data_IF_467864892449
#
_entry.id   IF_467864892449
#
_cell.length_a   1.000
_cell.length_b   1.000
_cell.length_c   1.000
_cell.angle_alpha   90.00
_cell.angle_beta   90.00
_cell.angle_gamma   90.00
#
_symmetry.space_group_name_H-M   'P 1'
#
loop_
_entity.id
_entity.type
_entity.pdbx_description
1 polymer ?
#
# COMPACT_ATOMS: atom_id res chain seq x y z
N UNK A 1 7.42 19.00 34.56
CA UNK A 1 7.43 20.45 34.30
C UNK A 1 8.64 19.96 32.99
N UNK A 2 8.37 19.52 32.05
CA UNK A 2 9.32 19.55 30.91
C UNK A 2 9.27 20.48 30.12
N UNK A 3 10.15 21.57 30.21
CA UNK A 3 10.53 22.09 29.43
C UNK A 3 10.02 22.51 27.90
N UNK A 4 9.63 23.84 27.99
CA UNK A 4 9.07 24.21 26.45
C UNK A 4 10.52 23.68 25.33
N UNK A 5 11.36 23.70 25.39
CA UNK A 5 12.84 23.92 24.95
C UNK A 5 12.98 22.29 24.55
N UNK A 6 12.63 21.63 25.51
CA UNK A 6 13.27 20.36 24.96
C UNK A 6 11.77 19.72 23.85
N UNK A 7 10.55 20.38 23.84
CA UNK A 7 9.71 19.95 22.54
C UNK A 7 9.73 20.62 21.34
N UNK A 8 10.33 21.64 21.52
CA UNK A 8 10.62 22.35 20.14
C UNK A 8 11.81 21.78 19.36
N UNK A 9 13.43 21.25 20.08
CA UNK A 9 13.93 20.53 19.11
C UNK A 9 13.82 18.90 18.43
N UNK A 10 12.73 18.41 19.59
CA UNK A 10 12.39 17.17 18.93
C UNK A 10 11.84 16.88 17.74
N UNK A 11 11.09 18.16 17.14
CA UNK A 11 10.02 17.56 15.82
C UNK A 11 10.17 18.71 14.73
N UNK A 12 11.40 19.67 14.85
CA UNK A 12 11.34 19.89 13.17
C UNK A 12 12.45 19.38 12.39
N UNK A 13 11.54 18.96 11.67
CA UNK A 13 12.06 18.59 10.04
C UNK A 13 12.76 18.87 9.44
N UNK A 14 12.29 20.02 9.10
CA UNK A 14 12.85 21.24 8.00
C UNK A 14 12.39 22.69 9.12
N UNK A 15 13.68 23.29 8.44
CA UNK A 15 13.58 24.71 9.29
C UNK A 15 12.63 26.30 9.10
N UNK A 16 11.54 26.48 10.15
CA UNK A 16 10.32 27.07 9.65
C UNK A 16 11.05 28.33 8.58
N UNK A 17 10.37 28.79 7.37
CA UNK A 17 10.41 29.73 6.73
C UNK A 17 11.11 29.13 5.41
N UNK A 18 11.79 28.19 5.25
CA UNK A 18 12.05 27.43 3.98
C UNK A 18 11.01 27.66 2.76
N UNK A 19 11.53 28.41 1.81
CA UNK A 19 10.62 28.45 0.49
C UNK A 19 10.06 27.10 0.10
N UNK A 20 9.01 27.00 -0.70
CA UNK A 20 8.55 25.97 -0.79
C UNK A 20 9.33 25.60 -2.61
N UNK A 21 9.49 24.46 -2.51
CA UNK A 21 9.79 23.67 -4.08
C UNK A 21 9.00 22.81 -4.94
N UNK A 22 8.72 22.72 -5.41
CA UNK A 22 7.81 21.74 -7.01
C UNK A 22 8.43 20.84 -6.69
N UNK A 23 7.64 19.31 -6.14
CA UNK A 23 8.50 18.31 -6.33
C UNK A 23 7.97 17.90 -7.72
N UNK A 24 6.67 18.01 -8.36
CA UNK A 24 6.25 17.86 -10.12
C UNK A 24 7.40 17.75 -10.71
N UNK A 25 7.73 16.86 -11.69
CA UNK A 25 8.51 16.80 -12.58
C UNK A 25 8.95 15.87 -13.35
N UNK A 26 9.14 16.14 -14.78
CA UNK A 26 9.66 14.53 -15.66
C UNK A 26 10.09 13.48 -14.42
N UNK A 27 11.08 13.68 -13.69
CA UNK A 27 11.40 12.26 -13.04
C UNK A 27 10.92 11.72 -12.47
N UNK A 28 10.03 12.33 -11.30
CA UNK A 28 8.64 12.08 -11.13
C UNK A 28 7.36 11.17 -12.05
N UNK A 29 7.57 11.65 -13.03
CA UNK A 29 6.66 10.90 -14.30
C UNK A 29 7.14 9.43 -14.34
N UNK A 30 8.50 9.44 -14.82
CA UNK A 30 9.38 8.91 -15.00
C UNK A 30 9.33 7.51 -13.86
N UNK A 31 9.29 7.95 -12.93
CA UNK A 31 8.88 7.00 -11.28
C UNK A 31 7.73 6.79 -11.10
N UNK A 32 6.38 7.65 -11.67
CA UNK A 32 5.55 6.97 -11.24
C UNK A 32 4.95 6.09 -12.22
N UNK A 33 5.53 5.89 -13.52
CA UNK A 33 5.23 4.39 -14.40
C UNK A 33 6.07 3.70 -14.23
N UNK A 34 7.88 3.77 -13.17
CA UNK A 34 7.91 2.35 -12.67
C UNK A 34 6.77 1.49 -11.99
N UNK A 35 7.03 2.49 -11.02
CA UNK A 35 5.89 2.32 -9.94
C UNK A 35 4.48 1.47 -10.43
N UNK A 36 4.02 1.87 -11.73
CA UNK A 36 2.94 1.37 -12.36
C UNK A 36 3.40 0.02 -12.90
N UNK A 37 4.47 0.10 -13.75
CA UNK A 37 4.44 -0.96 -14.74
C UNK A 37 5.15 -2.42 -13.60
N UNK A 38 6.13 -1.89 -12.99
CA UNK A 38 7.30 -3.02 -12.43
C UNK A 38 6.73 -3.33 -10.66
N UNK A 39 6.27 -2.43 -10.17
CA UNK A 39 6.02 -2.60 -8.67
C UNK A 39 4.45 -2.91 -8.71
N UNK A 40 3.85 -2.29 -9.40
CA UNK A 40 2.41 -2.90 -9.23
C UNK A 40 2.24 -3.79 -9.22
N UNK A 41 3.08 -5.25 -10.35
CA UNK A 41 2.56 -6.58 -10.99
C UNK A 41 3.14 -7.31 -9.55
N UNK A 42 4.18 -6.99 -8.68
CA UNK A 42 4.68 -7.46 -7.92
C UNK A 42 4.32 -7.72 -6.33
N UNK A 43 3.43 -6.43 -6.71
CA UNK A 43 2.85 -5.83 -5.36
C UNK A 43 1.38 -7.05 -5.38
N UNK A 44 0.61 -7.57 -6.63
CA UNK A 44 -0.64 -8.07 -6.93
C UNK A 44 -0.17 -9.25 -6.85
N UNK A 45 1.27 -10.09 -7.20
CA UNK A 45 1.56 -11.17 -7.39
C UNK A 45 1.40 -11.54 -5.55
N UNK A 46 2.70 -10.88 -4.71
CA UNK A 46 2.74 -10.58 -3.36
C UNK A 46 1.24 -11.13 -2.96
N UNK A 47 0.65 -10.23 -3.18
CA UNK A 47 -0.68 -10.00 -2.37
C UNK A 47 -1.46 -11.34 -2.09
N UNK A 48 -1.57 -11.90 -3.57
CA UNK A 48 -2.18 -12.95 -4.05
C UNK A 48 -1.54 -14.53 -3.23
N UNK A 49 -0.06 -14.52 -2.98
CA UNK A 49 0.81 -15.38 -2.47
C UNK A 49 0.54 -15.28 -1.01
N UNK A 50 0.67 -14.00 -0.17
CA UNK A 50 0.53 -14.67 0.46
C UNK A 50 -0.70 -13.73 1.77
N UNK A 51 -1.64 -13.38 0.97
CA UNK A 51 -3.27 -13.64 1.46
C UNK A 51 -3.27 -12.49 2.53
N UNK A 52 -2.73 -11.77 2.55
CA UNK A 52 -2.78 -10.59 3.51
C UNK A 52 -2.18 -8.80 3.01
N UNK A 53 -2.39 -7.84 3.26
CA UNK A 53 -1.89 -6.58 3.17
C UNK A 53 -0.37 -6.28 3.59
N UNK A 54 0.87 -6.11 3.15
CA UNK A 54 1.79 -5.43 3.24
C UNK A 54 1.73 -4.05 3.38
N UNK A 55 0.15 -3.61 3.68
CA UNK A 55 -0.09 -2.20 3.54
C UNK A 55 1.27 -0.97 4.67
N UNK A 56 1.92 0.18 3.55
CA UNK A 56 2.98 1.73 4.25
C UNK A 56 4.15 0.60 4.01
N UNK A 57 4.58 -0.88 4.54
CA UNK A 57 5.49 -1.25 4.22
C UNK A 57 6.49 -1.42 2.62
N UNK A 58 5.54 -2.38 1.59
CA UNK A 58 5.59 -2.58 0.21
C UNK A 58 6.26 -0.70 -0.28
N UNK A 59 5.59 0.24 0.08
CA UNK A 59 5.78 1.92 -0.37
C UNK A 59 6.79 2.51 -0.23
N UNK A 60 7.74 2.30 1.15
CA UNK A 60 8.66 2.56 1.06
C UNK A 60 9.98 1.80 0.52
N UNK A 61 9.87 0.16 0.15
CA UNK A 61 10.69 -0.31 -0.86
C UNK A 61 10.52 -0.20 -1.99
N UNK A 62 9.60 0.05 -2.27
CA UNK A 62 9.52 0.94 -3.59
C UNK A 62 9.86 1.77 -3.75
N UNK A 63 10.07 3.01 -3.30
CA UNK A 63 10.78 4.36 -3.26
C UNK A 63 12.46 4.05 -3.44
N UNK A 64 12.60 2.95 -2.08
CA UNK A 64 14.31 2.78 -1.88
C UNK A 64 14.81 1.79 -3.13
N UNK A 65 13.88 1.17 -3.68
CA UNK A 65 14.63 0.37 -5.18
C UNK A 65 14.26 1.53 -6.10
N UNK A 66 13.65 2.24 -6.68
CA UNK A 66 13.71 3.35 -7.60
C UNK A 66 14.41 4.62 -7.19
N UNK A 67 15.20 4.96 -5.84
CA UNK A 67 16.44 5.75 -5.17
C UNK A 67 17.77 4.78 -5.63
N UNK A 68 17.29 3.37 -5.44
CA UNK A 68 18.75 2.85 -5.82
C UNK A 68 19.41 3.03 -7.01
N UNK A 69 18.19 2.76 -7.91
CA UNK A 69 18.23 2.59 -9.82
C UNK A 69 18.90 4.38 -9.79
N UNK A 70 18.38 4.93 -9.60
CA UNK A 70 18.65 6.46 -10.02
C UNK A 70 19.93 6.65 -9.43
N UNK A 71 20.62 6.13 -7.74
CA UNK A 71 21.81 7.03 -7.58
C UNK A 71 22.70 6.02 -8.25
N UNK A 72 22.88 4.77 -9.76
CA UNK A 72 23.19 4.13 -10.06
C UNK A 72 23.64 5.23 -11.33
N UNK A 73 21.95 5.26 -11.76
CA UNK A 73 22.19 6.39 -13.01
C UNK A 73 22.72 7.53 -12.49
N UNK A 74 23.55 8.10 -11.68
CA UNK A 74 23.93 9.56 -11.17
C UNK A 74 22.88 10.57 -10.89
N UNK A 75 21.87 10.38 -10.91
CA UNK A 75 20.46 11.31 -10.98
C UNK A 75 20.29 11.16 -9.26
N UNK A 76 20.24 12.30 -8.45
CA UNK A 76 19.70 12.69 -7.18
C UNK A 76 18.38 12.90 -7.66
N UNK A 77 17.40 12.98 -6.48
CA UNK A 77 15.99 13.39 -6.13
C UNK A 77 16.46 14.04 -5.00
N UNK A 78 15.44 15.00 -4.86
CA UNK A 78 15.36 15.82 -3.72
C UNK A 78 13.57 15.39 -2.80
N UNK A 79 13.58 15.68 -1.48
CA UNK A 79 13.01 15.14 -0.49
C UNK A 79 11.77 15.57 -1.38
N UNK A 80 11.15 16.81 -2.02
CA UNK A 80 9.79 17.09 -2.75
C UNK A 80 9.07 15.78 -3.52
N UNK A 81 10.31 15.53 -4.42
CA UNK A 81 10.00 14.17 -5.26
C UNK A 81 9.80 13.06 -4.65
N UNK A 82 10.51 12.70 -3.46
CA UNK A 82 10.39 11.67 -2.75
C UNK A 82 8.79 11.31 -2.35
N UNK A 83 8.80 12.42 -1.73
CA UNK A 83 7.19 13.02 -1.13
C UNK A 83 6.10 12.53 -1.91
N UNK A 84 6.34 12.88 -3.20
CA UNK A 84 5.12 12.79 -4.27
C UNK A 84 5.12 11.34 -4.74
N UNK A 85 6.37 11.04 -5.12
CA UNK A 85 6.47 9.00 -5.17
C UNK A 85 6.55 8.34 -3.85
N UNK A 86 5.97 8.75 -2.72
CA UNK A 86 5.48 7.64 -1.67
C UNK A 86 3.80 7.65 -2.01
N UNK A 87 3.31 9.17 -2.05
CA UNK A 87 1.92 9.46 -2.86
C UNK A 87 1.39 8.41 -3.50
N UNK A 88 2.36 8.82 -4.57
CA UNK A 88 2.40 7.86 -6.20
C UNK A 88 2.03 6.23 -5.61
N UNK A 89 3.20 5.69 -5.05
CA UNK A 89 2.90 4.48 -4.70
C UNK A 89 2.18 4.14 -3.47
N UNK A 90 1.73 4.89 -2.58
CA UNK A 90 0.56 4.55 -1.68
C UNK A 90 -0.49 4.72 -2.47
N UNK A 91 -0.55 5.45 -3.15
CA UNK A 91 -2.38 5.55 -4.43
C UNK A 91 -2.26 4.17 -5.03
N UNK A 92 -1.63 4.04 -5.85
CA UNK A 92 -1.60 2.63 -6.59
C UNK A 92 -1.37 1.57 -6.10
N UNK A 93 -0.31 0.74 -4.72
CA UNK A 93 -0.55 0.06 -4.32
C UNK A 93 -1.56 -0.30 -3.61
N UNK A 94 -2.28 0.81 -3.20
CA UNK A 94 -3.65 0.54 -1.97
C UNK A 94 -4.11 -0.29 -2.37
N UNK A 95 -5.36 -1.38 -1.30
CA UNK A 95 -6.12 -2.16 -1.53
C UNK A 95 -7.44 -1.05 -2.70
N UNK A 96 -7.98 -2.23 -3.76
CA UNK A 96 -8.71 -1.44 -4.36
C UNK A 96 -10.08 -0.79 -3.68
N UNK A 97 -10.49 -0.18 -4.02
CA UNK A 97 -11.81 0.60 -2.61
C UNK A 97 -12.73 -0.31 -3.54
N UNK A 98 -13.18 -1.41 -2.78
CA UNK A 98 -14.80 -2.23 -2.97
C UNK A 98 -15.80 -1.87 -2.57
N UNK A 99 -17.11 -1.69 -2.92
CA UNK A 99 -17.84 -1.43 -2.61
C UNK A 99 -18.80 -2.98 -1.82
N UNK A 100 -18.18 -3.13 -0.26
CA UNK A 100 -19.46 -4.28 0.07
C UNK A 100 -18.71 -5.39 0.26
N UNK A 101 -17.56 -5.85 -0.17
CA UNK A 101 -16.65 -7.38 -0.13
C UNK A 101 -15.39 -7.06 0.82
N UNK A 102 -15.33 -8.10 1.46
CA UNK A 102 -13.99 -8.35 2.99
C UNK A 102 -13.18 -8.73 1.78
N UNK A 103 -12.83 -9.25 0.56
CA UNK A 103 -11.55 -9.53 -0.36
C UNK A 103 -10.52 -8.27 -0.07
N UNK A 104 -9.18 -8.24 0.51
CA UNK A 104 -8.23 -7.74 0.25
C UNK A 104 -7.88 -7.96 -1.12
N UNK A 105 -7.64 -7.04 -1.97
CA UNK A 105 -7.34 -7.32 -3.18
C UNK A 105 -6.16 -5.83 -3.61
N UNK A 106 -4.96 -6.27 -3.96
CA UNK A 106 -3.22 -5.42 -4.64
C UNK A 106 -3.98 -5.48 -6.18
N UNK A 107 -3.64 -3.69 -6.61
CA UNK A 107 -3.50 -3.47 -7.49
C UNK A 107 -3.71 -2.19 -7.59
N UNK A 108 -4.19 -1.67 -6.76
CA UNK A 108 -5.23 -0.35 -7.22
C UNK A 108 -6.52 -0.13 -7.19
N UNK A 109 -7.33 1.11 -7.58
CA UNK A 109 -8.26 1.20 -7.94
C UNK A 109 -8.56 0.16 -8.81
N UNK A 110 -8.29 -0.53 -9.84
CA UNK A 110 -8.86 -1.56 -10.95
C UNK A 110 -8.76 -3.08 -9.79
N UNK A 111 -8.50 -3.24 -9.31
CA UNK A 111 -8.50 -4.40 -8.34
C UNK A 111 -9.74 -4.74 -7.56
N UNK A 112 -10.54 -3.64 -7.45
CA UNK A 112 -12.23 -4.01 -7.41
C UNK A 112 -13.11 -4.99 -8.25
N UNK A 113 -13.16 -3.95 -9.05
CA UNK A 113 -13.52 -4.96 -10.34
C UNK A 113 -13.17 -5.54 -11.10
N UNK A 114 -11.78 -6.04 -10.73
CA UNK A 114 -11.51 -7.44 -11.31
C UNK A 114 -12.00 -8.39 -10.32
N UNK A 115 -12.06 -8.40 -9.05
CA UNK A 115 -12.39 -9.55 -8.24
C UNK A 115 -14.09 -9.46 -8.71
N UNK A 116 -14.69 -8.51 -8.44
CA UNK A 116 -16.36 -8.04 -8.89
C UNK A 116 -16.77 -9.11 -10.11
N UNK A 117 -15.51 -8.72 -11.34
CA UNK A 117 -15.96 -9.61 -11.97
C UNK A 117 -15.85 -11.42 -12.28
N UNK A 118 -14.28 -11.50 -11.17
CA UNK A 118 -14.39 -13.17 -10.73
C UNK A 118 -15.54 -13.48 -9.92
N UNK A 119 -16.14 -12.95 -9.15
CA UNK A 119 -17.10 -13.31 -8.11
C UNK A 119 -18.54 -13.20 -9.34
N UNK A 120 -18.88 -12.62 -10.03
CA UNK A 120 -20.06 -12.72 -10.63
C UNK A 120 -20.03 -14.29 -11.81
N UNK A 121 -18.43 -14.94 -12.19
CA UNK A 121 -18.13 -15.98 -12.98
C UNK A 121 -18.59 -16.86 -12.79
N UNK A 122 -18.13 -17.05 -10.69
CA UNK A 122 -17.90 -17.97 -9.95
C UNK A 122 -18.89 -19.19 -9.82
N UNK A 123 -19.07 -20.24 -9.58
CA UNK A 123 -19.88 -21.38 -9.53
C UNK A 123 -20.46 -21.09 -8.29
N UNK A 124 -19.83 -20.24 -7.15
CA UNK A 124 -20.82 -20.24 -6.04
C UNK A 124 -21.73 -19.21 -6.12
N UNK A 125 -21.33 -17.86 -7.13
CA UNK A 125 -22.38 -16.43 -7.53
C UNK A 125 -23.48 -17.26 -8.83
N UNK A 126 -23.96 -18.35 -8.47
CA UNK A 126 -24.98 -18.92 -9.82
C UNK A 126 -26.15 -19.08 -9.00
N UNK A 127 -26.68 -17.85 -9.43
CA UNK A 127 -27.86 -17.65 -8.45
C UNK A 127 -28.03 -16.29 -7.94
N UNK A 128 -27.14 -15.57 -7.83
CA UNK A 128 -26.76 -14.53 -7.07
C UNK A 128 -26.44 -13.60 -8.20
N UNK A 129 -25.69 -13.69 -9.40
CA UNK A 129 -25.17 -13.10 -10.05
C UNK A 129 -26.08 -12.37 -11.31
N UNK A 130 -27.45 -12.65 -10.79
CA UNK A 130 -28.11 -11.95 -11.21
C UNK A 130 -29.09 -10.78 -11.15
N UNK A 131 -28.69 -10.45 -9.60
CA UNK A 131 -29.11 -9.67 -8.76
C UNK A 131 -28.25 -8.18 -8.45
N UNK A 132 -26.67 -8.93 -9.18
CA UNK A 132 -25.69 -7.74 -9.33
C UNK A 132 -26.09 -6.56 -10.35
N UNK A 133 -25.95 -5.56 -10.04
CA UNK A 133 -26.31 -3.87 -11.26
C UNK A 133 -25.38 -3.83 -11.90
N UNK A 134 -25.44 -3.40 -13.07
CA UNK A 134 -24.99 -2.97 -14.19
C UNK A 134 -23.92 -2.23 -13.87
N UNK A 135 -23.90 -0.94 -12.94
CA UNK A 135 -22.93 -0.05 -12.64
C UNK A 135 -21.80 -0.66 -11.83
N UNK A 136 -22.04 -1.48 -11.34
CA UNK A 136 -21.32 -2.40 -10.63
C UNK A 136 -20.04 -2.99 -11.55
N UNK A 137 -20.58 -4.55 -12.06
CA UNK A 137 -19.61 -5.38 -12.96
C UNK A 137 -20.74 -5.41 -14.53
N UNK A 138 -20.34 -5.31 -15.76
CA UNK A 138 -20.84 -6.17 -16.69
C UNK A 138 -21.81 -6.89 -16.50
N UNK A 139 -22.71 -7.93 -17.26
CA UNK A 139 -23.40 -9.41 -17.27
C UNK A 139 -22.97 -10.37 -17.50
N UNK A 140 -22.94 -11.20 -16.42
CA UNK A 140 -22.36 -12.33 -16.64
C UNK A 140 -22.76 -12.70 -18.42
N UNK A 141 -21.70 -13.28 -18.86
CA UNK A 141 -22.11 -13.52 -20.53
C UNK A 141 -21.59 -12.33 -21.60
N UNK A 142 -21.43 -11.24 -21.24
CA UNK A 142 -20.85 -10.39 -22.00
C UNK A 142 -19.30 -10.34 -22.62
N UNK A 143 -19.61 -10.20 -23.53
CA UNK A 143 -18.14 -9.94 -24.42
C UNK A 143 -16.91 -9.48 -23.94
N UNK A 144 -16.90 -8.24 -23.03
CA UNK A 144 -16.33 -7.71 -22.05
C UNK A 144 -15.36 -8.80 -20.53
N UNK A 145 -16.44 -9.64 -20.34
CA UNK A 145 -16.12 -10.30 -19.68
C UNK A 145 -15.17 -12.03 -20.00
N UNK A 146 -15.36 -12.16 -21.52
CA UNK A 146 -14.52 -13.45 -21.84
C UNK A 146 -13.53 -12.73 -22.61
N UNK A 147 -13.56 -11.67 -23.24
CA UNK A 147 -12.13 -10.67 -23.96
C UNK A 147 -11.25 -10.29 -22.70
N UNK A 148 -11.61 -10.46 -21.44
CA UNK A 148 -11.07 -9.93 -19.83
C UNK A 148 -10.52 -8.64 -20.74
N UNK A 149 -11.25 -7.53 -21.25
CA UNK A 149 -10.76 -6.23 -21.52
C UNK A 149 -11.90 -5.19 -20.51
N UNK A 150 -10.54 -4.33 -19.93
CA UNK A 150 -12.01 -3.36 -19.64
C UNK A 150 -11.90 -2.23 -20.58
N UNK A 151 -11.58 -2.29 -22.01
CA UNK A 151 -11.87 -1.06 -22.84
C UNK A 151 -13.08 -1.41 -23.20
N UNK A 152 -13.79 -1.89 -23.10
CA UNK A 152 -15.31 -2.28 -23.43
C UNK A 152 -16.43 -1.59 -23.35
N UNK A 153 -17.19 -0.57 -23.89
CA UNK A 153 -18.45 0.27 -23.22
C UNK A 153 -18.90 0.06 -22.36
N UNK A 154 -19.36 -1.28 -22.11
CA UNK A 154 -20.15 -1.58 -20.93
C UNK A 154 -19.09 -1.43 -19.63
N UNK A 155 -18.11 -1.34 -19.65
CA UNK A 155 -17.36 -0.57 -18.52
C UNK A 155 -17.17 0.67 -18.07
N UNK A 156 -17.96 1.52 -18.96
CA UNK A 156 -18.08 3.08 -18.72
C UNK A 156 -18.53 2.71 -17.49
N UNK A 157 -20.13 2.37 -16.96
CA UNK A 157 -20.64 2.98 -15.57
C UNK A 157 -19.88 2.35 -14.39
N UNK A 158 -19.12 1.38 -14.47
CA UNK A 158 -18.02 1.04 -13.53
C UNK A 158 -17.38 1.91 -12.79
N UNK A 159 -16.33 2.15 -14.25
CA UNK A 159 -15.40 2.93 -13.93
C UNK A 159 -15.78 4.27 -13.44
N UNK A 160 -16.80 5.45 -14.07
CA UNK A 160 -17.68 6.30 -13.50
C UNK A 160 -17.74 6.03 -12.67
N UNK A 161 -18.54 5.37 -11.54
CA UNK A 161 -18.90 5.19 -10.00
C UNK A 161 -17.98 5.06 -9.53
N UNK A 162 -16.16 4.45 -9.93
CA UNK A 162 -15.27 4.30 -9.21
C UNK A 162 -14.81 5.74 -9.04
N UNK A 163 -15.10 5.98 -10.21
CA UNK A 163 -14.05 7.73 -10.43
C UNK A 163 -14.70 8.77 -9.10
N UNK A 164 -15.96 8.49 -9.55
CA UNK A 164 -16.56 9.08 -8.18
C UNK A 164 -16.66 9.11 -7.09
N UNK A 165 -16.59 7.67 -6.70
CA UNK A 165 -16.28 6.67 -5.13
C UNK A 165 -14.84 7.86 -4.62
N UNK A 166 -13.88 7.52 -5.97
CA UNK A 166 -12.73 8.09 -5.40
C UNK A 166 -12.27 9.64 -5.56
N UNK A 167 -13.34 10.75 -5.98
CA UNK A 167 -13.29 11.82 -5.87
C UNK A 167 -14.03 12.24 -4.80
N UNK A 168 -15.06 11.44 -4.01
CA UNK A 168 -16.02 11.36 -2.75
C UNK A 168 -15.23 10.89 -1.45
N UNK A 169 -13.69 10.07 -1.72
CA UNK A 169 -13.10 9.42 -0.76
C UNK A 169 -11.88 10.66 -0.51
N UNK A 170 -11.61 11.11 -1.72
CA UNK A 170 -10.47 12.31 -1.57
C UNK A 170 -10.94 13.31 -1.07
N UNK A 171 -12.29 13.82 -1.61
CA UNK A 171 -12.75 15.35 -0.75
C UNK A 171 -13.41 14.96 0.76
N UNK A 172 -13.79 13.77 1.03
CA UNK A 172 -13.89 13.28 2.53
C UNK A 172 -12.21 13.36 3.41
N UNK A 173 -11.60 13.03 3.13
CA UNK A 173 -10.67 12.37 3.54
C UNK A 173 -9.62 13.68 3.57
N UNK A 174 -9.70 15.05 2.69
CA UNK A 174 -9.47 16.39 2.88
C UNK A 174 -10.18 17.21 3.45
N UNK A 175 -11.64 17.31 3.75
CA UNK A 175 -12.01 17.92 4.49
C UNK A 175 -12.25 17.38 5.67
N UNK A 176 -12.28 16.53 6.43
CA UNK A 176 -11.89 15.49 7.80
C UNK A 176 -10.72 16.16 8.17
N UNK A 177 -9.82 15.82 7.40
CA UNK A 177 -8.42 15.97 7.59
C UNK A 177 -8.11 17.32 7.95
N UNK A 178 -8.73 18.26 7.48
CA UNK A 178 -8.65 19.89 7.46
C UNK A 178 -9.17 20.79 9.16
N UNK A 179 -10.68 19.50 9.28
CA UNK A 179 -11.55 20.30 10.41
C UNK A 179 -10.67 19.49 11.36
N UNK A 180 -9.97 17.64 11.38
CA UNK A 180 -9.46 17.69 12.34
C UNK A 180 -8.20 18.05 12.85
N UNK A 181 -7.50 18.88 11.34
CA UNK A 181 -5.92 19.53 12.05
C UNK A 181 -6.38 21.19 12.49
N UNK A 182 -7.93 21.86 12.08
CA UNK A 182 -8.09 22.66 12.94
C UNK A 182 -8.43 22.51 14.13
N UNK A 183 -9.06 21.37 14.91
CA UNK A 183 -9.52 20.82 16.28
C UNK A 183 -8.25 20.80 16.68
N UNK A 184 -7.06 20.09 16.24
CA UNK A 184 -5.98 19.61 16.98
C UNK A 184 -4.81 20.56 16.92
N UNK A 185 -4.51 21.24 16.20
CA UNK A 185 -3.90 22.10 15.85
C UNK A 185 -3.79 23.51 16.21
N UNK A 186 -4.94 24.03 16.02
CA UNK A 186 -5.55 25.75 16.71
C UNK A 186 -5.98 25.68 17.89
N UNK A 187 -6.80 24.86 18.20
CA UNK A 187 -8.15 24.51 19.47
C UNK A 187 -7.14 23.93 20.59
N UNK A 188 -6.53 22.70 20.32
CA UNK A 188 -5.93 21.78 21.13
C UNK A 188 -4.41 22.61 21.28
N UNK A 189 -3.62 22.82 20.48
CA UNK A 189 -2.47 23.13 20.24
C UNK A 189 -1.95 21.71 20.51
N UNK A 190 -2.01 20.33 19.80
CA UNK A 190 -1.21 18.67 20.18
C UNK A 190 -0.39 18.76 19.15
N UNK A 191 0.95 18.74 19.43
CA UNK A 191 1.83 18.15 18.56
C UNK A 191 1.24 16.96 17.59
N UNK A 192 1.65 17.16 16.37
CA UNK A 192 1.40 15.56 15.70
C UNK A 192 2.44 14.87 15.64
N UNK A 193 2.17 13.52 16.00
CA UNK A 193 3.60 12.69 16.56
C UNK A 193 3.91 11.99 15.57
N UNK A 194 2.90 11.50 14.18
CA UNK A 194 2.73 11.15 13.07
C UNK A 194 3.46 12.02 12.21
N UNK A 195 3.22 13.06 12.27
CA UNK A 195 3.37 13.85 10.93
C UNK A 195 5.19 13.63 11.01
N UNK A 196 6.10 13.77 11.70
CA UNK A 196 7.57 14.04 11.65
C UNK A 196 7.80 12.87 11.40
N UNK A 197 7.26 11.37 11.72
CA UNK A 197 8.03 9.85 10.89
C UNK A 197 8.01 9.77 9.85
N UNK A 198 6.83 10.21 9.12
CA UNK A 198 6.67 10.38 7.15
C UNK A 198 7.51 11.43 6.85
N UNK A 199 7.80 12.64 7.24
CA UNK A 199 8.35 13.49 6.61
C UNK A 199 9.96 13.26 7.17
N UNK A 200 10.66 12.59 8.47
CA UNK A 200 11.52 12.29 8.20
C UNK A 200 12.01 11.11 7.79
N UNK A 201 10.89 9.67 7.25
CA UNK A 201 11.40 9.00 6.28
C UNK A 201 11.74 9.46 4.98
N UNK A 202 11.37 10.35 4.84
CA UNK A 202 11.68 11.23 3.34
C UNK A 202 12.65 11.92 2.90
N UNK A 203 12.75 12.60 4.18
CA UNK A 203 14.23 13.55 4.44
C UNK A 203 15.95 12.23 4.25
N UNK A 204 15.35 11.73 5.19
CA UNK A 204 16.64 10.23 5.60
C UNK A 204 16.84 9.72 4.27
N UNK A 205 15.87 9.74 3.03
CA UNK A 205 15.90 8.78 1.69
C UNK A 205 16.63 9.98 0.85
N UNK A 206 16.34 11.29 0.76
CA UNK A 206 16.86 12.70 0.21
C UNK A 206 18.21 12.84 0.22
N UNK A 207 18.46 12.48 1.89
CA UNK A 207 20.14 12.43 2.82
C UNK A 207 21.39 11.53 2.42
N UNK A 208 20.63 10.31 2.15
CA UNK A 208 21.81 9.18 1.42
C UNK A 208 21.88 9.39 -0.04
N UNK A 209 21.27 10.51 -0.88
CA UNK A 209 21.54 10.38 -2.20
C UNK A 209 22.73 11.83 -1.85
N UNK A 210 23.12 12.47 -1.00
CA UNK A 210 23.88 13.17 -0.41
C UNK A 210 24.90 12.49 -0.35
N UNK A 211 25.36 11.65 0.32
CA UNK A 211 25.97 11.05 0.76
C UNK A 211 26.48 11.23 2.20
N UNK A 212 25.68 11.82 2.85
CA UNK A 212 25.75 12.00 4.63
C UNK A 212 24.93 10.94 5.39
N UNK A 213 25.97 10.02 6.11
CA UNK A 213 25.43 8.61 6.73
C UNK A 213 25.23 8.78 7.54
N UNK A 214 24.05 9.88 8.16
CA UNK A 214 23.70 10.16 9.75
C UNK A 214 23.44 8.19 10.37
N UNK A 215 23.10 8.63 11.85
CA UNK A 215 22.65 7.64 12.76
C UNK A 215 21.12 6.95 11.87
N UNK A 216 20.76 7.89 11.66
CA UNK A 216 19.39 7.17 10.95
C UNK A 216 19.82 5.77 9.77
N UNK A 217 20.71 5.95 9.23
CA UNK A 217 21.25 4.94 7.93
C UNK A 217 21.41 3.51 8.97
N UNK A 218 22.13 3.62 10.20
CA UNK A 218 22.35 2.78 10.78
C UNK A 218 21.08 1.66 11.28
N UNK A 219 20.00 2.60 11.80
CA UNK A 219 18.86 1.89 12.34
C UNK A 219 18.18 1.15 11.37
N UNK A 220 18.14 2.14 9.92
CA UNK A 220 17.43 1.60 8.72
C UNK A 220 17.98 0.32 8.40
N UNK A 221 19.88 0.43 8.36
CA UNK A 221 20.26 -0.55 7.76
C UNK A 221 20.05 -2.12 8.98
N UNK A 222 19.92 -2.31 9.97
CA UNK A 222 19.59 -3.03 10.82
C UNK A 222 18.19 -3.58 10.97
N UNK A 223 17.18 -2.67 10.70
CA UNK A 223 15.96 -3.31 10.19
C UNK A 223 15.85 -3.39 8.76
N UNK A 224 16.67 -3.35 8.01
CA UNK A 224 16.62 -3.78 6.62
C UNK A 224 16.88 -5.05 6.36
N UNK A 225 18.15 -5.45 7.47
CA UNK A 225 18.93 -6.99 7.56
C UNK A 225 17.90 -7.64 8.18
N UNK A 226 17.44 -7.16 9.71
CA UNK A 226 16.22 -8.16 10.39
C UNK A 226 15.03 -8.97 9.17
N UNK A 227 14.46 -7.25 8.13
CA UNK A 227 13.46 -7.92 7.58
C UNK A 227 13.82 -9.15 6.19
N UNK A 228 14.80 -8.73 5.62
CA UNK A 228 15.11 -9.45 5.12
C UNK A 228 15.15 -11.17 5.64
N UNK A 229 15.83 -11.37 6.50
CA UNK A 229 15.72 -12.77 7.65
C UNK A 229 14.28 -12.95 7.41
N UNK A 230 13.70 -12.36 8.37
CA UNK A 230 12.21 -12.79 8.35
C UNK A 230 11.82 -12.56 6.69
N UNK A 231 11.80 -12.30 5.60
CA UNK A 231 10.86 -12.02 4.23
C UNK A 231 12.02 -13.11 3.51
N UNK A 232 12.94 -13.39 4.13
CA UNK A 232 13.28 -14.98 3.46
C UNK A 232 12.72 -16.60 3.86
N UNK A 233 12.68 -16.79 5.39
CA UNK A 233 11.66 -17.53 6.15
C UNK A 233 10.52 -17.53 5.59
N UNK A 234 9.84 -16.36 5.47
CA UNK A 234 8.14 -16.11 5.57
C UNK A 234 7.71 -16.03 3.74
N UNK A 235 8.56 -15.48 3.37
CA UNK A 235 8.40 -14.96 1.66
C UNK A 235 9.03 -16.70 0.75
N UNK A 236 10.41 -16.21 0.81
CA UNK A 236 11.42 -16.95 -0.46
C UNK A 236 11.09 -18.40 0.27
N UNK A 237 11.32 -18.49 1.47
CA UNK A 237 11.32 -20.41 1.31
C UNK A 237 9.91 -21.45 0.99
N UNK A 238 9.24 -20.98 1.26
CA UNK A 238 7.64 -21.04 1.05
C UNK A 238 7.80 -20.84 -0.92
N UNK A 239 7.62 -20.17 -1.71
CA UNK A 239 7.80 -19.64 -2.68
C UNK A 239 9.09 -20.72 -3.52
N UNK A 240 10.36 -20.79 -3.36
CA UNK A 240 10.93 -21.50 -3.73
C UNK A 240 11.01 -22.80 -3.49
N UNK A 241 11.34 -23.39 -2.41
CA UNK A 241 10.01 -24.49 -2.30
C UNK A 241 9.40 -25.05 -2.76
N UNK A 242 7.84 -24.69 -3.14
CA UNK A 242 6.78 -25.00 -4.09
C UNK A 242 7.15 -24.63 -5.61
N UNK A 243 8.62 -24.20 -6.49
CA UNK A 243 8.70 -24.14 -7.87
C UNK A 243 9.62 -25.88 -7.43
N UNK A 244 10.29 -25.39 -6.50
CA UNK A 244 11.53 -26.67 -6.91
C UNK A 244 11.04 -28.19 -6.15
N UNK A 245 10.37 -27.77 -5.52
CA UNK A 245 10.25 -29.68 -4.20
C UNK A 245 8.25 -29.80 -4.91
N UNK A 246 8.39 -31.05 -4.59
CA UNK A 246 7.05 -31.47 -4.84
C UNK A 246 5.97 -31.57 -3.65
N UNK A 247 6.46 -30.76 -2.16
CA UNK A 247 6.04 -30.40 -1.08
C UNK A 247 6.82 -29.00 -1.11
N UNK A 248 5.41 -27.86 -0.86
CA UNK A 248 6.06 -26.82 -0.78
C UNK A 248 6.66 -26.25 1.46
N UNK A 249 7.51 -26.16 1.35
CA UNK A 249 8.34 -26.05 3.26
C UNK A 249 7.54 -24.50 3.36
N UNK A 250 6.67 -24.68 4.34
CA UNK A 250 6.00 -23.61 5.07
C UNK A 250 6.70 -23.71 6.47
N UNK A 251 7.26 -22.89 6.89
CA UNK A 251 7.88 -23.28 8.15
C UNK A 251 6.69 -22.67 9.27
N UNK A 252 6.09 -20.87 8.56
CA UNK A 252 4.84 -20.53 8.97
C UNK A 252 4.04 -20.89 8.36
N UNK A 253 2.48 -20.79 9.06
CA UNK A 253 1.25 -21.05 8.20
C UNK A 253 1.23 -19.57 7.75
N UNK A 254 0.69 -19.54 6.55
CA UNK A 254 0.53 -18.16 5.51
C UNK A 254 -0.99 -18.40 5.10
N UNK A 255 -1.46 -17.54 5.14
CA UNK A 255 -1.58 -15.86 5.74
C UNK A 255 -1.30 -15.51 7.27
N UNK A 256 -1.62 -16.54 8.19
CA UNK A 256 -1.65 -16.45 9.40
C UNK A 256 -2.09 -17.85 10.36
N UNK A 257 -1.05 -17.91 11.70
CA UNK A 257 -1.67 -19.08 12.21
C UNK A 257 -3.33 -19.05 12.42
N UNK A 258 -3.88 -20.13 11.85
CA UNK A 258 -4.85 -19.95 12.52
C UNK A 258 -5.55 -21.25 13.44
N UNK A 259 -6.27 -20.66 14.62
CA UNK A 259 -6.63 -21.22 16.14
C UNK A 259 -8.30 -21.50 15.92
N UNK A 260 -8.50 -21.55 15.02
CA UNK A 260 -9.94 -21.44 15.04
C UNK A 260 -10.34 -23.10 15.31
N UNK A 261 -9.54 -23.88 14.96
CA UNK A 261 -9.32 -25.45 15.38
C UNK A 261 -9.38 -25.79 16.55
N UNK A 262 -8.82 -25.03 17.43
CA UNK A 262 -8.07 -25.31 18.70
C UNK A 262 -8.86 -24.46 19.42
N UNK A 263 -9.82 -23.82 19.00
CA UNK A 263 -10.36 -22.42 20.02
C UNK A 263 -11.98 -23.41 20.32
N UNK A 264 -12.51 -24.36 18.93
CA UNK A 264 -13.75 -24.22 18.57
C UNK A 264 -14.52 -24.93 19.79
N UNK A 265 -13.51 -25.81 20.11
CA UNK A 265 -13.53 -26.80 21.74
C UNK A 265 -13.71 -25.90 22.94
N UNK A 266 -13.80 -24.85 22.99
CA UNK A 266 -14.13 -23.87 24.35
C UNK A 266 -15.01 -22.81 23.67
N UNK A 267 -15.19 -22.04 22.56
CA UNK A 267 -15.56 -21.34 22.19
C UNK A 267 -16.14 -21.41 20.72
N UNK A 268 -17.69 -21.76 21.06
CA UNK A 268 -18.27 -22.46 19.40
C UNK A 268 -18.07 -20.89 18.36
N UNK A 269 -17.87 -20.89 17.53
CA UNK A 269 -17.77 -20.27 16.57
C UNK A 269 -16.83 -18.66 16.45
N UNK A 270 -16.12 -19.28 17.50
CA UNK A 270 -15.13 -17.80 17.65
C UNK A 270 -13.85 -18.28 16.41
N UNK A 271 -13.73 -17.43 15.51
CA UNK A 271 -12.53 -17.48 15.18
C UNK A 271 -11.29 -16.59 15.17
N UNK A 272 -9.80 -17.27 15.77
CA UNK A 272 -8.64 -16.16 16.28
C UNK A 272 -7.75 -16.67 15.06
N UNK A 273 -7.02 -15.83 14.37
CA UNK A 273 -5.36 -15.81 13.81
C UNK A 273 -4.89 -14.89 14.32
N UNK A 274 -3.61 -15.95 14.78
CA UNK A 274 -2.40 -14.58 14.91
C UNK A 274 -1.58 -14.41 13.31
N UNK A 275 -1.75 -13.31 13.50
CA UNK A 275 -0.24 -12.57 12.36
C UNK A 275 1.17 -12.92 12.50
N UNK A 276 1.14 -13.19 11.37
CA UNK A 276 2.97 -13.80 11.71
C UNK A 276 3.82 -12.94 10.70
N UNK A 277 2.92 -11.13 10.14
CA UNK A 277 3.55 -10.68 9.52
C UNK A 277 4.40 -9.72 10.80
N UNK A 278 5.78 -9.64 10.24
CA UNK A 278 6.57 -8.59 10.67
C UNK A 278 6.97 -7.24 10.11
#
# INVERSE_FOLDING_TARGET
>A
MSSKKDTEEQYQIVPEGTPYESGFNIKTVWASLFVGFIMLPGAIYLGLVTGQSMAGASEWVTIILFLEILKRAFIKLKTQEIIILYWVAGGLISIGVKLGTGAVLFGGPFAGPIWDQYFIQSPEAQGLAQYVPDWLVPPPGSEPLVERSFLHAAWIKPILVLVAVMILIKVNSLSLGYVMFRLTSDLEKLPFPMAPVQAGGATALAETSGKQEGWRWRVFSIGAFIGLLWGTVYVVVPTLSGVFLTQTIQILEIPFIDLTDKIKSVVPAAMLGIGTDL
#
